data_IF_036965107431
#
_entry.id   IF_036965107431
#
_cell.length_a   1.000
_cell.length_b   1.000
_cell.length_c   1.000
_cell.angle_alpha   90.00
_cell.angle_beta   90.00
_cell.angle_gamma   90.00
#
_symmetry.space_group_name_H-M   'P 1'
#
loop_
_entity.id
_entity.type
_entity.pdbx_description
1 polymer ?
#
# COMPACT_ATOMS: atom_id res chain seq x y z
N UNK A 1 -22.63 2.11 -26.08
CA UNK A 1 -22.97 0.67 -24.97
C UNK A 1 -24.42 0.74 -24.57
N UNK A 2 -25.26 0.31 -24.85
CA UNK A 2 -26.05 0.03 -24.35
C UNK A 2 -26.24 -0.67 -22.62
N UNK A 3 -27.78 -0.83 -22.54
CA UNK A 3 -27.88 -0.77 -21.06
C UNK A 3 -27.39 -2.33 -20.25
N UNK A 4 -27.77 -3.13 -21.11
CA UNK A 4 -27.46 -4.65 -20.82
C UNK A 4 -25.75 -4.59 -20.64
N UNK A 5 -25.07 -4.27 -21.83
CA UNK A 5 -23.17 -4.03 -21.64
C UNK A 5 -22.98 -3.36 -20.43
N UNK A 6 -23.50 -2.32 -20.04
CA UNK A 6 -23.59 -1.79 -19.04
C UNK A 6 -23.72 -2.32 -17.50
N UNK A 7 -24.75 -2.69 -17.44
CA UNK A 7 -24.99 -3.69 -16.64
C UNK A 7 -24.22 -4.73 -16.07
N UNK A 8 -23.53 -5.71 -17.41
CA UNK A 8 -22.78 -6.66 -17.33
C UNK A 8 -21.39 -6.24 -16.66
N UNK A 9 -20.89 -5.09 -17.11
CA UNK A 9 -19.33 -4.57 -16.80
C UNK A 9 -19.51 -4.47 -15.09
N UNK A 10 -20.71 -3.29 -14.76
CA UNK A 10 -20.99 -3.10 -13.46
C UNK A 10 -21.38 -4.43 -12.32
N UNK A 11 -21.77 -5.22 -12.59
CA UNK A 11 -21.65 -6.09 -11.90
C UNK A 11 -21.00 -6.97 -11.87
N UNK A 12 -19.77 -7.34 -12.74
CA UNK A 12 -18.34 -7.59 -12.89
C UNK A 12 -17.66 -7.26 -11.85
N UNK A 13 -17.69 -5.60 -12.34
CA UNK A 13 -16.93 -4.80 -10.96
C UNK A 13 -17.15 -4.92 -9.68
N UNK A 14 -18.55 -5.01 -9.48
CA UNK A 14 -19.42 -5.27 -8.09
C UNK A 14 -18.90 -6.25 -7.61
N UNK A 15 -19.21 -7.73 -8.27
CA UNK A 15 -18.12 -8.79 -7.83
C UNK A 15 -16.81 -8.52 -7.40
N UNK A 16 -16.20 -7.79 -8.26
CA UNK A 16 -14.69 -8.25 -8.29
C UNK A 16 -14.42 -7.43 -6.62
N UNK A 17 -15.11 -6.27 -6.12
CA UNK A 17 -14.71 -5.40 -5.06
C UNK A 17 -15.36 -6.15 -4.05
N UNK A 18 -16.43 -7.28 -4.22
CA UNK A 18 -17.34 -7.94 -3.08
C UNK A 18 -15.54 -8.93 -2.67
N UNK A 19 -14.97 -9.22 -3.38
CA UNK A 19 -13.79 -10.50 -3.32
C UNK A 19 -12.64 -9.97 -2.19
N UNK A 20 -12.32 -8.33 -1.88
CA UNK A 20 -11.55 -7.39 -1.39
C UNK A 20 -11.48 -6.57 -1.63
N UNK A 21 -10.78 -5.40 -1.06
CA UNK A 21 -10.76 -3.60 -0.70
C UNK A 21 -10.14 -3.39 -2.68
N UNK A 22 -10.65 -2.68 -3.68
CA UNK A 22 -10.28 -2.14 -4.75
C UNK A 22 -10.32 -0.73 -4.48
N UNK A 23 -9.45 0.01 -5.18
CA UNK A 23 -9.32 1.57 -5.26
C UNK A 23 -9.90 2.24 -6.75
N UNK A 24 -10.25 3.01 -7.15
CA UNK A 24 -10.74 3.17 -8.42
C UNK A 24 -9.44 3.02 -9.56
N UNK A 25 -8.54 3.21 -9.03
CA UNK A 25 -7.78 3.25 -9.97
C UNK A 25 -7.31 1.73 -10.43
N UNK A 26 -7.45 0.67 -9.22
CA UNK A 26 -7.48 -0.65 -9.73
C UNK A 26 -8.64 -1.44 -10.76
N UNK A 27 -9.97 -0.60 -10.22
CA UNK A 27 -10.95 -1.15 -11.17
C UNK A 27 -10.82 -0.26 -12.82
N UNK A 28 -10.43 1.00 -13.04
CA UNK A 28 -10.39 1.46 -13.72
C UNK A 28 -9.50 0.83 -15.03
N UNK A 29 -7.68 0.15 -14.60
CA UNK A 29 -7.37 -0.68 -15.09
C UNK A 29 -8.09 -2.16 -15.54
N UNK A 30 -8.81 -2.49 -15.07
CA UNK A 30 -9.85 -3.28 -15.08
C UNK A 30 -10.08 -3.07 -16.73
N UNK A 31 -10.84 -2.11 -16.54
CA UNK A 31 -12.02 -1.48 -17.97
C UNK A 31 -11.15 -1.27 -18.84
N UNK A 32 -10.27 -0.35 -18.45
CA UNK A 32 -9.62 -0.42 -19.65
C UNK A 32 -8.51 -0.67 -20.72
N UNK A 33 -8.95 -2.23 -20.36
CA UNK A 33 -8.59 -3.52 -20.73
C UNK A 33 -9.78 -4.15 -21.65
N UNK A 34 -10.93 -3.57 -21.57
CA UNK A 34 -12.01 -3.57 -22.33
C UNK A 34 -12.31 -2.74 -23.34
N UNK A 35 -13.50 -3.17 -24.30
CA UNK A 35 -13.81 -2.06 -24.94
C UNK A 35 -14.69 -0.98 -24.62
N UNK A 36 -14.87 -1.00 -23.17
CA UNK A 36 -15.70 -0.09 -22.75
C UNK A 36 -15.44 1.53 -22.62
N UNK A 37 -16.06 2.62 -23.08
CA UNK A 37 -15.16 4.04 -23.28
C UNK A 37 -14.73 4.52 -22.47
N UNK A 38 -14.00 5.68 -21.96
CA UNK A 38 -13.62 6.08 -21.47
C UNK A 38 -15.06 7.09 -20.31
N UNK A 39 -15.94 7.54 -20.74
CA UNK A 39 -17.05 8.25 -20.49
C UNK A 39 -18.23 6.81 -19.61
N UNK A 40 -17.59 6.06 -20.12
CA UNK A 40 -18.85 5.16 -19.47
C UNK A 40 -18.12 4.26 -17.84
N UNK A 41 -16.18 4.08 -18.15
CA UNK A 41 -15.85 3.64 -17.18
C UNK A 41 -15.83 4.80 -15.99
N UNK A 42 -15.50 5.97 -16.55
CA UNK A 42 -16.11 6.96 -15.45
C UNK A 42 -17.66 6.78 -14.95
N UNK A 43 -18.30 6.54 -15.54
CA UNK A 43 -19.74 6.27 -15.16
C UNK A 43 -19.74 5.32 -14.19
N UNK A 44 -18.99 4.08 -14.26
CA UNK A 44 -19.24 2.78 -13.63
C UNK A 44 -18.14 2.96 -12.58
N UNK A 45 -17.11 3.52 -12.38
CA UNK A 45 -16.76 4.06 -11.44
C UNK A 45 -17.29 4.93 -9.97
N UNK A 46 -18.15 5.77 -10.68
CA UNK A 46 -18.81 6.75 -9.97
C UNK A 46 -19.65 6.11 -9.66
N UNK A 47 -20.68 5.23 -10.22
CA UNK A 47 -21.60 4.40 -9.37
C UNK A 47 -21.29 3.09 -8.24
N UNK A 48 -20.22 3.09 -8.54
CA UNK A 48 -19.45 2.02 -7.51
C UNK A 48 -19.00 2.31 -6.26
N UNK A 49 -18.65 3.75 -6.32
CA UNK A 49 -18.25 4.28 -5.36
C UNK A 49 -19.97 4.84 -4.68
N UNK A 50 -20.80 5.58 -5.12
CA UNK A 50 -21.49 6.10 -4.93
C UNK A 50 -22.66 5.07 -3.85
N UNK A 51 -22.44 3.66 -4.48
CA UNK A 51 -23.08 2.50 -3.70
C UNK A 51 -22.24 1.87 -2.98
N UNK A 52 -20.83 2.56 -2.29
CA UNK A 52 -20.07 1.88 -1.01
C UNK A 52 -19.05 0.56 -1.44
N UNK A 53 -19.65 0.10 -3.07
CA UNK A 53 -18.57 -0.88 -3.48
C UNK A 53 -16.93 -0.04 -3.70
N UNK A 54 -17.26 1.18 -3.48
CA UNK A 54 -15.28 1.92 -3.46
C UNK A 54 -15.28 2.54 -2.34
N UNK A 55 -14.14 2.60 -1.66
CA UNK A 55 -14.43 3.39 -0.70
C UNK A 55 -12.65 3.93 -0.46
N UNK A 56 -12.24 5.07 -1.02
CA UNK A 56 -11.04 4.95 -0.52
C UNK A 56 -9.97 5.16 0.65
N UNK A 57 -10.54 5.45 1.61
CA UNK A 57 -10.75 5.86 3.13
C UNK A 57 -10.48 4.03 3.39
N UNK A 58 -11.57 3.41 3.10
CA UNK A 58 -11.52 1.92 3.35
C UNK A 58 -10.26 1.03 2.92
N UNK A 59 -9.82 1.55 2.11
CA UNK A 59 -8.83 0.47 0.93
C UNK A 59 -7.67 1.35 1.44
N UNK A 60 -7.91 2.69 1.68
CA UNK A 60 -5.99 2.98 2.04
C UNK A 60 -5.76 1.95 3.33
N UNK A 61 -6.68 2.27 4.47
CA UNK A 61 -6.67 1.56 5.79
C UNK A 61 -6.07 0.34 6.05
N UNK A 62 -7.16 -0.79 4.76
CA UNK A 62 -6.77 -2.12 4.60
C UNK A 62 -5.10 -2.32 3.90
N UNK A 63 -4.81 -0.96 3.15
CA UNK A 63 -3.85 -1.20 2.65
C UNK A 63 -2.44 -1.19 3.88
N UNK A 64 -2.51 0.07 4.42
CA UNK A 64 -1.76 0.51 5.42
C UNK A 64 -1.52 -0.99 6.29
N UNK A 65 -2.68 -1.39 7.09
CA UNK A 65 -2.46 -2.84 8.02
C UNK A 65 -1.95 -3.81 7.32
N UNK A 66 -2.02 -4.40 6.44
CA UNK A 66 -1.51 -5.48 5.19
C UNK A 66 -0.64 -5.39 4.99
N UNK A 67 0.03 -4.67 4.32
CA UNK A 67 1.28 -4.18 3.89
C UNK A 67 2.39 -3.84 4.96
N UNK A 68 1.92 -3.09 6.58
CA UNK A 68 2.85 -3.16 7.57
C UNK A 68 2.65 -4.42 7.72
N UNK A 69 1.97 -4.96 8.56
CA UNK A 69 1.73 -6.31 9.26
C UNK A 69 2.57 -7.43 8.82
N UNK A 70 1.85 -7.57 7.07
CA UNK A 70 2.07 -8.56 6.23
C UNK A 70 3.82 -8.59 5.92
N UNK A 71 3.88 -7.63 5.44
CA UNK A 71 5.02 -7.35 4.38
C UNK A 71 6.02 -7.06 5.23
N UNK A 72 5.50 -6.02 6.10
CA UNK A 72 6.77 -5.65 6.84
C UNK A 72 7.05 -3.86 5.96
N UNK A 73 6.14 -3.73 5.90
CA UNK A 73 6.83 -2.17 4.75
C UNK A 73 6.77 -1.03 5.66
N UNK A 74 7.82 -0.36 5.86
CA UNK A 74 7.34 1.06 6.58
C UNK A 74 6.73 2.18 5.82
N UNK A 75 6.26 3.06 6.24
CA UNK A 75 5.56 4.01 6.17
C UNK A 75 5.81 4.94 4.40
N UNK A 76 6.58 5.14 4.48
CA UNK A 76 7.32 6.25 3.21
C UNK A 76 7.14 4.73 1.90
N UNK A 77 7.52 3.13 1.85
CA UNK A 77 7.22 2.64 0.89
C UNK A 77 5.24 2.90 0.80
N UNK A 78 4.64 2.47 1.65
CA UNK A 78 3.45 2.76 1.94
C UNK A 78 2.64 3.80 1.44
N UNK A 79 2.88 4.69 1.85
CA UNK A 79 2.87 6.11 1.08
C UNK A 79 3.06 6.28 -0.28
N UNK A 80 4.33 6.17 -0.80
CA UNK A 80 4.56 5.83 -2.55
C UNK A 80 3.69 5.22 -3.19
N UNK A 81 3.35 4.08 -2.65
CA UNK A 81 2.24 2.44 -3.30
C UNK A 81 1.35 3.16 -3.54
N UNK A 82 0.52 3.92 -2.14
CA UNK A 82 -0.53 4.21 -2.33
C UNK A 82 -1.09 5.78 -3.43
N UNK A 83 0.30 6.28 -3.35
CA UNK A 83 0.35 7.78 -4.76
C UNK A 83 0.17 6.75 -5.97
N UNK A 84 0.94 5.91 -6.39
CA UNK A 84 0.66 5.01 -7.30
C UNK A 84 -0.27 4.95 -7.66
N UNK A 85 -1.27 4.78 -6.58
CA UNK A 85 -2.54 4.19 -7.26
C UNK A 85 -3.68 5.35 -6.87
N UNK A 86 -3.12 6.84 -6.79
CA UNK A 86 -3.88 7.77 -6.74
C UNK A 86 -4.74 7.84 -5.76
N UNK A 87 -4.47 7.55 -4.90
CA UNK A 87 -5.21 8.38 -3.37
C UNK A 87 -4.66 9.34 -3.07
N UNK A 88 -5.28 10.43 -2.70
CA UNK A 88 -5.52 11.54 -1.74
C UNK A 88 -4.20 11.68 -0.98
N UNK A 89 -3.42 12.79 -0.88
CA UNK A 89 -2.02 13.02 0.18
C UNK A 89 -3.11 12.39 1.46
N UNK A 90 -4.16 13.56 1.73
CA UNK A 90 -5.17 13.39 3.39
C UNK A 90 -5.13 12.26 3.58
N UNK A 91 -5.94 11.57 2.27
CA UNK A 91 -6.64 9.59 3.13
C UNK A 91 -5.37 9.24 3.30
N UNK A 92 -4.14 9.22 2.59
CA UNK A 92 -2.70 8.61 3.04
C UNK A 92 -2.39 8.71 4.48
N UNK A 93 -2.26 10.09 4.89
CA UNK A 93 -1.70 10.18 5.64
C UNK A 93 -2.75 9.73 7.00
N UNK A 94 -3.59 10.28 6.66
CA UNK A 94 -4.70 9.11 8.04
C UNK A 94 -5.00 8.16 7.76
N UNK A 95 -4.90 7.56 7.33
CA UNK A 95 -4.79 5.73 6.86
C UNK A 95 -3.29 5.50 7.81
N UNK A 96 -2.32 6.58 7.49
CA UNK A 96 -0.88 6.41 8.22
C UNK A 96 -0.81 6.34 9.62
N UNK A 97 -1.79 7.22 10.28
CA UNK A 97 -1.86 7.65 11.80
C UNK A 97 -2.61 6.24 12.45
N UNK A 98 -2.92 5.42 11.98
CA UNK A 98 -3.75 4.38 12.22
C UNK A 98 -2.24 3.32 12.75
N UNK A 99 -1.16 3.57 12.43
CA UNK A 99 0.37 2.97 12.90
C UNK A 99 1.12 3.91 14.16
N UNK A 100 0.95 3.49 15.19
CA UNK A 100 1.92 4.33 16.18
C UNK A 100 3.27 4.39 15.84
N UNK A 101 4.16 5.35 16.30
CA UNK A 101 5.17 5.46 16.14
C UNK A 101 6.12 4.04 16.79
N UNK A 102 5.34 3.79 17.85
CA UNK A 102 6.06 2.51 18.56
C UNK A 102 6.17 1.26 17.93
N UNK A 103 4.86 0.75 17.20
CA UNK A 103 4.64 -0.24 16.43
C UNK A 103 5.83 -0.23 15.01
N UNK A 104 6.09 1.01 14.42
CA UNK A 104 6.73 0.85 13.61
C UNK A 104 8.07 0.79 13.90
N UNK A 105 8.39 1.72 15.25
CA UNK A 105 10.54 1.40 15.20
C UNK A 105 10.42 -0.26 15.40
N UNK A 106 9.26 -1.15 16.65
CA UNK A 106 9.19 -2.40 16.68
C UNK A 106 9.76 -3.34 15.84
N UNK A 107 8.75 -2.88 14.49
CA UNK A 107 8.72 -3.77 13.25
C UNK A 107 9.77 -3.56 12.38
N UNK A 108 10.30 -2.22 12.62
CA UNK A 108 11.53 -2.73 12.02
C UNK A 108 12.97 -2.79 12.86
N UNK A 109 12.34 -3.30 14.11
CA UNK A 109 13.35 -3.53 14.77
C UNK A 109 13.72 -4.97 14.52
N UNK A 110 12.59 -6.04 14.19
CA UNK A 110 12.37 -7.08 13.89
C UNK A 110 13.10 -7.50 12.53
N UNK A 111 12.72 -6.68 11.50
CA UNK A 111 12.52 -6.88 10.26
C UNK A 111 14.32 -6.72 10.26
N UNK A 112 15.01 -6.16 11.40
CA UNK A 112 16.49 -5.67 10.87
C UNK A 112 16.94 -6.97 11.75
N UNK A 113 16.67 -7.10 12.88
CA UNK A 113 17.07 -8.69 13.70
C UNK A 113 17.25 -9.50 12.79
N UNK A 114 16.19 -9.63 11.49
CA UNK A 114 16.49 -10.99 11.00
C UNK A 114 17.32 -10.91 9.80
N UNK A 115 17.20 -9.59 9.36
CA UNK A 115 18.09 -9.59 7.88
C UNK A 115 19.42 -9.66 8.70
N UNK A 116 19.99 -9.11 9.67
CA UNK A 116 21.21 -9.41 10.25
C UNK A 116 21.75 -10.75 10.42
N UNK A 117 20.72 -11.77 11.03
CA UNK A 117 21.23 -13.05 11.01
C UNK A 117 21.44 -13.64 9.48
N UNK A 118 21.27 -13.18 8.92
CA UNK A 118 21.31 -13.34 7.30
C UNK A 118 22.46 -12.96 6.34
N UNK A 119 22.99 -11.50 7.17
CA UNK A 119 23.66 -10.90 6.27
C UNK A 119 25.42 -11.47 6.33
N UNK A 120 25.96 -12.06 5.24
CA UNK A 120 27.13 -12.40 5.31
C UNK A 120 28.72 -11.68 5.64
N UNK A 121 27.92 -10.37 5.91
CA UNK A 121 29.05 -9.26 5.87
C UNK A 121 29.62 -8.90 7.58
N UNK A 122 30.90 -9.18 7.12
CA UNK A 122 32.10 -9.48 8.75
C UNK A 122 32.51 -8.13 9.46
N UNK A 123 33.01 -6.73 8.12
CA UNK A 123 32.96 -5.65 8.06
C UNK A 123 31.76 -4.99 8.86
N UNK A 124 31.89 -4.17 10.39
CA UNK A 124 30.76 -3.42 10.57
C UNK A 124 30.06 -2.17 9.64
N UNK A 125 31.26 -1.55 9.35
CA UNK A 125 30.88 -0.71 8.65
C UNK A 125 29.72 -1.40 7.45
N UNK A 126 30.27 -2.12 6.32
CA UNK A 126 29.73 -2.92 5.10
C UNK A 126 28.66 -3.21 5.98
N UNK A 127 28.38 -3.96 6.40
CA UNK A 127 27.57 -4.93 7.39
C UNK A 127 26.37 -3.72 7.69
N UNK A 128 26.84 -2.74 8.42
CA UNK A 128 25.74 -1.67 8.63
C UNK A 128 25.42 -0.66 7.38
N UNK A 129 25.84 -0.56 6.46
CA UNK A 129 25.93 0.12 5.20
C UNK A 129 24.01 -1.46 4.76
N UNK A 130 24.20 -2.56 4.52
CA UNK A 130 23.79 -3.69 3.67
C UNK A 130 22.28 -3.32 4.97
N UNK A 131 22.51 -3.23 6.05
CA UNK A 131 21.41 -3.06 6.89
C UNK A 131 20.26 -1.56 6.65
N UNK A 132 21.30 -0.96 6.61
CA UNK A 132 20.80 0.31 6.07
C UNK A 132 20.06 0.14 5.25
N UNK A 133 20.75 -0.12 3.57
CA UNK A 133 20.07 -0.18 2.32
C UNK A 133 18.53 -1.25 2.71
N UNK A 134 18.70 -1.98 2.99
CA UNK A 134 17.29 -3.24 3.45
C UNK A 134 16.20 -2.42 3.85
N UNK A 135 16.56 -1.90 4.77
CA UNK A 135 15.36 -0.81 5.75
C UNK A 135 15.13 0.00 4.67
N UNK A 136 15.68 1.27 4.27
CA UNK A 136 15.52 1.86 3.17
C UNK A 136 14.36 1.51 1.74
N UNK A 137 14.60 -0.17 1.41
CA UNK A 137 14.04 -0.83 0.39
C UNK A 137 12.42 -0.66 0.76
N UNK A 138 12.77 -1.04 2.54
CA UNK A 138 10.99 -1.46 2.98
C UNK A 138 10.62 -0.42 2.97
N UNK A 139 10.78 0.62 3.09
CA UNK A 139 10.24 2.19 3.39
C UNK A 139 10.07 3.01 4.57
N UNK A 140 11.30 3.03 5.46
CA UNK A 140 11.91 3.30 6.16
C UNK A 140 12.06 4.61 6.72
N UNK A 141 12.58 5.63 7.32
CA UNK A 141 13.49 6.80 7.22
C UNK A 141 14.89 6.58 7.49
N UNK A 142 15.69 7.08 7.37
CA UNK A 142 16.73 7.72 7.67
C UNK A 142 17.05 7.11 9.41
N UNK A 143 16.45 8.53 9.86
CA UNK A 143 16.42 8.61 11.25
C UNK A 143 15.86 7.11 12.21
N UNK A 144 14.37 6.87 11.72
CA UNK A 144 13.91 5.69 12.14
C UNK A 144 15.45 4.48 12.28
N UNK A 145 15.79 4.39 11.15
CA UNK A 145 16.96 3.26 10.61
C UNK A 145 17.66 3.43 11.94
N UNK A 146 18.25 4.61 11.68
CA UNK A 146 19.48 5.12 12.64
C UNK A 146 19.00 5.01 14.18
N UNK A 147 18.01 5.10 14.33
CA UNK A 147 17.67 4.84 16.15
C UNK A 147 17.91 3.53 16.18
N UNK A 148 17.04 2.74 15.51
CA UNK A 148 16.87 1.70 15.87
C UNK A 148 18.11 0.66 15.86
N UNK A 149 19.34 0.75 14.78
CA UNK A 149 20.52 0.32 14.39
C UNK A 149 21.43 0.72 16.16
N UNK A 150 20.70 1.85 16.34
CA UNK A 150 21.81 1.99 18.16
C UNK A 150 21.32 1.46 18.66
N UNK A 151 20.23 1.05 19.18
CA UNK A 151 19.63 0.13 19.93
C UNK A 151 20.69 -1.41 19.59
N UNK A 152 20.70 -1.67 18.65
CA UNK A 152 21.25 -2.86 18.05
C UNK A 152 22.48 -2.77 18.53
N UNK A 153 23.59 -2.43 18.57
CA UNK A 153 24.66 -2.39 19.09
C UNK A 153 25.53 -2.42 20.28
#
# INVERSE_FOLDING_TARGET
MDQEEFKRYLGKMQALCSRGEKCRADIRMKLEKTDVPQDVITQILNKLESEGFIDEHRYAGAYVRDKFRLQGWGPVKIANMLKVKKIPDRVISRALLEIGENSVLETLKDSLIKKAASVKESDPVKRRAKLTRFALSKGYTYAQIYQVLKQLQ
#
